data_IF_751743159256
#
_entry.id   IF_751743159256
#
_cell.length_a   1.000
_cell.length_b   1.000
_cell.length_c   1.000
_cell.angle_alpha   90.00
_cell.angle_beta   90.00
_cell.angle_gamma   90.00
#
_symmetry.space_group_name_H-M   'P 1'
#
loop_
_entity.id
_entity.type
_entity.pdbx_description
1 polymer ?
#
# COMPACT_ATOMS: atom_id res chain seq x y z
N UNK A 1 -6.70 -4.01 -5.08
CA UNK A 1 -5.90 -3.73 -5.74
C UNK A 1 -5.70 -2.16 -5.83
N UNK A 2 -6.78 -1.23 -6.27
CA UNK A 2 -6.86 0.29 -6.14
C UNK A 2 -6.77 0.94 -4.82
N UNK A 3 -7.30 0.76 -3.59
CA UNK A 3 -7.52 0.88 -2.24
C UNK A 3 -6.90 0.56 -1.57
N UNK A 4 -5.82 -0.40 -1.90
CA UNK A 4 -4.67 -0.57 -1.25
C UNK A 4 -3.42 0.28 -1.85
N UNK A 5 -3.60 0.64 -2.96
CA UNK A 5 -2.81 1.08 -3.39
C UNK A 5 -2.93 2.84 -2.71
N UNK A 6 -4.04 3.72 -2.69
CA UNK A 6 -4.85 4.43 -1.72
C UNK A 6 -3.95 4.30 -0.92
N UNK A 7 -4.25 3.86 -0.11
CA UNK A 7 -3.95 3.73 1.55
C UNK A 7 -2.43 3.68 1.65
N UNK A 8 -1.59 2.77 1.05
CA UNK A 8 -0.28 2.79 1.04
C UNK A 8 0.46 3.73 0.38
N UNK A 9 0.21 4.72 -0.03
CA UNK A 9 0.84 6.10 -0.76
C UNK A 9 0.41 6.92 0.50
N UNK A 10 -0.60 6.82 0.74
CA UNK A 10 -1.36 8.11 1.89
C UNK A 10 -0.06 7.78 3.01
N UNK A 11 -0.21 6.80 3.14
CA UNK A 11 1.13 6.50 4.73
C UNK A 11 2.34 6.78 4.09
N UNK A 12 2.72 6.12 2.74
CA UNK A 12 4.13 6.86 2.21
C UNK A 12 4.73 8.44 2.52
N UNK A 13 3.10 8.93 2.16
CA UNK A 13 3.23 10.53 2.17
C UNK A 13 3.54 11.21 3.88
N UNK A 14 2.55 10.65 4.55
CA UNK A 14 2.85 11.11 5.60
C UNK A 14 1.35 11.90 6.22
N UNK A 15 0.13 11.15 5.38
CA UNK A 15 -0.91 11.94 5.29
C UNK A 15 -2.37 11.31 5.85
N UNK A 16 -2.15 9.87 6.73
CA UNK A 16 -2.99 8.92 7.05
C UNK A 16 -3.36 9.28 8.54
N UNK A 17 -3.22 10.88 9.10
CA UNK A 17 -4.01 11.19 9.83
C UNK A 17 -3.11 10.29 11.26
N UNK A 18 -4.78 10.57 12.25
CA UNK A 18 -4.84 9.35 12.82
C UNK A 18 -4.02 7.94 13.21
N UNK A 19 -3.85 7.36 11.93
CA UNK A 19 -3.68 6.30 11.26
C UNK A 19 -2.44 6.23 11.17
N UNK A 20 -1.62 7.77 10.80
CA UNK A 20 -0.34 7.36 10.40
C UNK A 20 1.08 6.32 10.96
N UNK A 21 1.09 5.69 10.47
CA UNK A 21 2.96 4.70 10.37
C UNK A 21 3.59 5.47 10.40
N UNK A 22 4.54 5.85 11.54
CA UNK A 22 5.28 6.72 11.95
C UNK A 22 7.11 5.77 11.07
N UNK A 23 7.59 7.33 10.01
CA UNK A 23 8.54 6.77 9.43
C UNK A 23 8.52 5.44 8.08
N UNK A 24 6.98 5.40 7.73
CA UNK A 24 6.73 4.76 6.62
C UNK A 24 7.82 5.48 5.45
N UNK A 25 8.69 4.05 4.85
CA UNK A 25 9.58 4.84 3.69
C UNK A 25 9.22 3.54 2.30
N UNK A 26 9.00 2.46 2.68
CA UNK A 26 8.68 0.94 1.66
C UNK A 26 7.07 0.91 2.34
N UNK A 27 6.75 0.53 1.41
CA UNK A 27 5.22 -0.41 1.29
C UNK A 27 4.90 -1.40 0.40
N UNK A 28 4.20 -2.45 0.52
CA UNK A 28 4.09 -3.60 -0.07
C UNK A 28 2.30 -3.82 0.12
N UNK A 29 2.42 -4.12 -1.44
CA UNK A 29 0.07 -4.24 -1.86
C UNK A 29 0.59 -5.32 -2.28
N UNK A 30 -0.56 -6.22 -2.30
CA UNK A 30 -1.30 -7.81 -2.50
C UNK A 30 -2.22 -7.67 -3.06
N UNK A 31 -2.91 -8.07 -3.89
CA UNK A 31 -4.37 -8.12 -4.59
C UNK A 31 -4.22 -9.37 -5.20
N UNK A 32 -4.99 -10.03 -4.92
CA UNK A 32 -5.70 -11.30 -4.97
C UNK A 32 -6.36 -11.52 -6.17
N UNK A 33 -7.28 -11.75 -6.79
CA UNK A 33 -8.40 -12.44 -8.02
C UNK A 33 -8.81 -13.45 -7.83
N UNK A 34 -10.09 -13.70 -7.92
CA UNK A 34 -11.02 -15.12 -7.58
C UNK A 34 -10.41 -15.95 -6.56
N UNK A 35 -10.56 -16.95 -6.51
CA UNK A 35 -10.51 -17.94 -5.44
C UNK A 35 -8.50 -17.82 -4.96
N UNK A 36 -8.21 -16.31 -5.11
CA UNK A 36 -6.45 -16.84 -5.19
C UNK A 36 -6.01 -16.94 -5.93
N UNK A 37 -5.91 -17.30 -7.06
CA UNK A 37 -5.80 -18.11 -8.67
C UNK A 37 -5.27 -16.93 -9.51
N UNK A 38 -4.99 -15.55 -9.34
CA UNK A 38 -3.99 -14.43 -9.32
C UNK A 38 -3.75 -13.62 -8.74
N UNK A 39 -2.46 -12.79 -8.32
CA UNK A 39 -2.07 -12.50 -7.17
C UNK A 39 -0.89 -11.25 -8.00
N UNK A 40 -1.05 -10.07 -7.88
CA UNK A 40 -0.25 -9.13 -8.38
C UNK A 40 0.30 -8.03 -7.12
N UNK A 41 1.44 -8.01 -7.27
CA UNK A 41 2.31 -7.56 -5.56
C UNK A 41 2.93 -5.68 -6.40
N UNK A 42 3.11 -4.74 -5.88
CA UNK A 42 3.66 -3.63 -5.79
C UNK A 42 4.68 -2.76 -4.79
N UNK A 43 5.46 -2.91 -4.78
CA UNK A 43 6.59 -2.28 -3.68
C UNK A 43 6.37 -1.24 -4.36
N UNK A 44 6.15 0.30 -3.20
CA UNK A 44 6.20 1.41 -3.35
C UNK A 44 7.19 1.57 -2.74
N UNK A 45 7.66 3.07 -2.82
CA UNK A 45 8.49 3.95 -1.97
C UNK A 45 8.71 5.49 -2.07
N UNK A 46 8.64 6.27 -0.97
CA UNK A 46 8.82 7.18 -0.95
C UNK A 46 10.66 8.25 -1.19
N UNK A 47 10.75 8.72 -2.09
CA UNK A 47 12.37 9.24 -2.47
C UNK A 47 12.77 10.15 -1.07
#
# INVERSE_FOLDING_TARGET
GVYQAVDAVTQLRGQAEANQIANAKVGLIQSLGGPASTAVSHILQVL
#
